data_IF_692953624675
#
_entry.id   IF_692953624675
#
_cell.length_a   1.000
_cell.length_b   1.000
_cell.length_c   1.000
_cell.angle_alpha   90.00
_cell.angle_beta   90.00
_cell.angle_gamma   90.00
#
_symmetry.space_group_name_H-M   'P 1'
#
loop_
_entity.id
_entity.type
_entity.pdbx_description
1 polymer ?
#
# COMPACT_ATOMS: atom_id res chain seq x y z
N UNK A 1 -12.40 16.00 -11.04
CA UNK A 1 -10.89 16.31 -11.34
C UNK A 1 -10.46 16.43 -10.22
N UNK A 2 -8.94 15.05 -10.45
CA UNK A 2 -7.78 14.67 -9.79
C UNK A 2 -6.84 15.78 -9.63
N UNK A 3 -6.77 16.01 -8.42
CA UNK A 3 -5.37 17.03 -8.04
C UNK A 3 -4.47 16.73 -7.33
N UNK A 4 -3.21 16.85 -7.64
CA UNK A 4 -1.85 16.75 -6.59
C UNK A 4 -0.94 17.35 -6.54
N UNK A 5 -0.89 18.02 -5.42
CA UNK A 5 -0.57 19.47 -4.96
C UNK A 5 -1.11 20.71 -5.23
N UNK A 6 -2.75 20.24 -5.22
CA UNK A 6 -3.32 21.67 -5.51
C UNK A 6 -3.31 21.97 -6.84
N UNK A 7 -2.81 21.02 -8.47
CA UNK A 7 -2.72 21.47 -9.19
C UNK A 7 -3.70 19.79 -10.03
N UNK A 8 -4.13 20.38 -11.23
CA UNK A 8 -4.82 19.19 -12.33
C UNK A 8 -3.94 18.30 -12.60
N UNK A 9 -3.94 16.77 -12.31
CA UNK A 9 -3.09 15.64 -12.48
C UNK A 9 -3.03 15.87 -14.14
N UNK A 10 -4.03 16.19 -15.20
CA UNK A 10 -3.74 15.90 -16.69
C UNK A 10 -2.43 17.07 -16.90
N UNK A 11 -2.34 18.20 -16.29
CA UNK A 11 -1.53 19.14 -16.38
C UNK A 11 -0.37 19.28 -15.84
N UNK A 12 0.19 18.21 -15.49
CA UNK A 12 1.69 17.92 -15.13
C UNK A 12 2.13 17.28 -15.89
N UNK A 13 3.44 17.14 -16.52
CA UNK A 13 4.15 16.17 -16.68
C UNK A 13 5.01 15.33 -15.83
N UNK A 14 5.08 14.35 -17.17
CA UNK A 14 5.38 12.83 -16.78
C UNK A 14 6.12 13.03 -15.01
N UNK A 15 7.22 13.98 -15.56
CA UNK A 15 8.24 14.13 -14.55
C UNK A 15 7.74 14.51 -12.58
N UNK A 16 6.38 15.71 -12.70
CA UNK A 16 6.22 15.91 -12.08
C UNK A 16 5.23 15.45 -11.62
N UNK A 17 4.43 14.49 -12.07
CA UNK A 17 3.37 13.16 -11.68
C UNK A 17 4.73 12.48 -10.86
N UNK A 18 5.82 12.10 -11.15
CA UNK A 18 6.61 11.02 -10.55
C UNK A 18 7.72 11.16 -9.63
N UNK A 19 7.38 12.68 -9.22
CA UNK A 19 8.28 13.08 -8.10
C UNK A 19 7.50 13.43 -6.99
N UNK A 20 5.80 13.67 -7.08
CA UNK A 20 4.89 13.90 -6.37
C UNK A 20 4.10 12.65 -5.83
N UNK A 21 3.70 11.38 -6.62
CA UNK A 21 3.34 10.47 -6.25
C UNK A 21 4.14 9.13 -6.88
N UNK A 22 4.06 8.00 -6.08
CA UNK A 22 4.72 6.90 -6.00
C UNK A 22 3.48 6.31 -6.04
N UNK A 23 4.01 5.21 -7.17
CA UNK A 23 2.33 3.65 -7.30
C UNK A 23 2.84 2.17 -6.98
N UNK A 24 2.28 2.12 -6.13
CA UNK A 24 2.37 0.48 -5.72
C UNK A 24 1.63 -0.67 -6.22
N UNK A 25 1.52 -0.80 -7.76
CA UNK A 25 0.33 -1.64 -8.81
C UNK A 25 0.26 -2.85 -7.43
N UNK A 26 -1.05 -3.43 -8.05
CA UNK A 26 -1.31 -4.66 -7.14
C UNK A 26 -0.67 -5.76 -7.97
N UNK A 27 0.03 -5.71 -9.13
CA UNK A 27 0.58 -6.72 -10.04
C UNK A 27 1.43 -6.50 -9.73
N UNK A 28 2.30 -7.80 -9.43
CA UNK A 28 3.66 -7.52 -9.29
C UNK A 28 4.66 -8.62 -10.28
N UNK A 29 3.88 -8.75 -11.04
CA UNK A 29 4.87 -9.19 -12.52
C UNK A 29 5.68 -7.95 -12.68
N UNK A 30 6.77 -8.71 -12.75
CA UNK A 30 8.04 -8.22 -13.47
C UNK A 30 8.42 -8.58 -15.29
N UNK A 31 8.50 -8.20 -16.00
CA UNK A 31 8.59 -9.13 -17.27
C UNK A 31 10.42 -9.80 -17.44
N UNK A 32 10.98 -8.93 -16.34
CA UNK A 32 12.07 -9.51 -16.50
C UNK A 32 13.02 -10.07 -15.19
N UNK A 33 14.17 -10.82 -15.81
CA UNK A 33 14.43 -11.35 -14.33
C UNK A 33 15.78 -10.47 -14.00
N UNK A 34 15.58 -9.07 -14.15
CA UNK A 34 16.06 -8.34 -13.34
C UNK A 34 16.80 -8.22 -11.52
N UNK A 35 18.05 -8.14 -11.66
CA UNK A 35 18.41 -7.92 -9.75
C UNK A 35 17.59 -6.80 -9.41
N UNK A 36 17.57 -7.19 -7.83
CA UNK A 36 16.14 -6.38 -6.90
C UNK A 36 16.93 -5.31 -6.99
N UNK A 37 18.06 -5.09 -6.79
CA UNK A 37 18.30 -3.40 -7.28
C UNK A 37 18.37 -2.76 -8.07
N UNK A 38 18.09 -3.17 -8.83
CA UNK A 38 18.28 -2.76 -10.64
C UNK A 38 16.44 -2.33 -10.69
N UNK A 39 15.70 -3.12 -10.11
CA UNK A 39 14.46 -2.90 -10.07
C UNK A 39 13.76 -2.04 -8.81
N UNK A 40 14.33 -1.51 -8.33
CA UNK A 40 14.36 -0.42 -6.99
C UNK A 40 14.70 0.53 -7.74
N UNK A 41 15.68 0.57 -8.19
CA UNK A 41 16.24 1.80 -8.99
C UNK A 41 15.32 2.22 -9.65
N UNK A 42 14.35 1.59 -10.54
CA UNK A 42 13.83 2.14 -11.57
C UNK A 42 12.43 2.86 -11.17
N UNK A 43 12.18 2.92 -9.53
CA UNK A 43 11.75 3.24 -8.85
C UNK A 43 11.85 5.28 -9.09
N UNK A 44 13.52 5.68 -9.38
CA UNK A 44 13.86 7.01 -9.36
C UNK A 44 14.11 7.46 -10.42
N UNK A 45 13.50 7.39 -11.86
CA UNK A 45 13.74 7.22 -13.38
C UNK A 45 14.63 8.48 -13.33
N UNK A 46 14.65 9.35 -12.39
CA UNK A 46 15.36 11.25 -12.37
C UNK A 46 16.11 11.02 -11.53
N UNK A 47 16.81 10.17 -11.45
CA UNK A 47 17.74 10.14 -10.12
C UNK A 47 19.15 9.25 -11.53
N UNK A 48 20.10 9.50 -11.79
CA UNK A 48 21.45 9.58 -12.89
C UNK A 48 22.57 8.41 -12.04
N UNK A 49 22.50 6.84 -12.53
CA UNK A 49 23.85 6.64 -12.24
C UNK A 49 23.93 5.92 -10.58
N UNK A 50 24.92 6.20 -9.73
CA UNK A 50 25.17 5.56 -8.96
C UNK A 50 24.14 6.32 -7.45
N UNK A 51 23.51 7.77 -8.10
CA UNK A 51 22.50 8.07 -6.53
C UNK A 51 21.41 7.27 -6.81
N UNK A 52 20.54 6.70 -8.20
CA UNK A 52 19.60 6.04 -7.66
C UNK A 52 20.10 4.79 -7.18
N UNK A 53 21.34 3.92 -7.83
CA UNK A 53 21.35 2.41 -6.82
C UNK A 53 21.64 2.75 -5.56
N UNK A 54 22.42 3.99 -4.80
CA UNK A 54 22.48 4.12 -3.46
C UNK A 54 20.91 4.03 -2.66
N UNK A 55 20.53 5.29 -3.36
CA UNK A 55 18.76 5.01 -3.34
C UNK A 55 18.16 3.59 -2.91
N UNK A 56 18.62 3.35 -4.14
CA UNK A 56 17.75 1.68 -4.19
C UNK A 56 18.39 0.98 -3.11
N UNK A 57 19.29 0.75 -2.88
CA UNK A 57 20.16 0.10 -1.81
C UNK A 57 19.55 0.34 -0.48
N UNK A 58 19.65 1.81 -0.14
CA UNK A 58 18.69 1.95 1.72
C UNK A 58 17.23 1.75 0.93
N UNK A 59 16.68 1.57 0.40
CA UNK A 59 14.89 1.47 0.34
C UNK A 59 15.18 -0.30 0.31
N UNK A 60 15.88 -1.10 -0.12
CA UNK A 60 15.70 -2.57 0.05
C UNK A 60 16.36 -2.68 1.32
N UNK A 61 17.10 -2.29 1.81
CA UNK A 61 17.63 -2.18 3.70
C UNK A 61 16.45 -1.95 4.57
N UNK A 62 15.54 -0.97 4.22
CA UNK A 62 14.52 -0.55 4.64
C UNK A 62 13.24 -1.61 4.65
N UNK A 63 13.34 -2.04 3.87
CA UNK A 63 12.39 -3.40 3.37
C UNK A 63 12.94 -4.39 4.04
N UNK A 64 13.95 -4.54 4.69
CA UNK A 64 14.69 -6.23 4.92
C UNK A 64 14.79 -6.88 4.01
N UNK A 65 14.97 -6.44 2.26
CA UNK A 65 15.54 -7.19 1.55
C UNK A 65 17.18 -6.96 0.91
N UNK A 66 17.69 -5.81 1.50
CA UNK A 66 19.07 -5.94 1.34
C UNK A 66 20.15 -6.91 0.67
N UNK A 67 19.46 -7.84 1.14
CA UNK A 67 20.61 -9.43 1.26
C UNK A 67 19.97 -10.16 0.02
N UNK A 68 18.89 -9.32 -0.59
CA UNK A 68 18.74 -9.98 -2.27
C UNK A 68 19.16 -8.79 -3.16
N UNK A 69 19.65 -7.96 -3.25
CA UNK A 69 20.21 -6.86 -3.94
C UNK A 69 20.21 -7.16 -5.31
N UNK A 70 21.35 -8.54 -5.14
CA UNK A 70 21.96 -9.12 -6.83
C UNK A 70 21.02 -10.29 -6.60
N UNK A 71 20.08 -10.79 -6.32
CA UNK A 71 19.08 -11.92 -6.73
C UNK A 71 18.09 -11.28 -7.69
N UNK A 72 18.30 -12.29 -8.68
CA UNK A 72 16.86 -12.01 -9.62
C UNK A 72 15.65 -12.14 -9.10
N UNK A 73 14.64 -11.32 -9.59
CA UNK A 73 13.48 -11.07 -9.27
C UNK A 73 12.55 -12.06 -9.50
N UNK A 74 12.65 -12.92 -10.65
CA UNK A 74 12.07 -14.31 -10.97
C UNK A 74 12.40 -15.44 -10.31
N UNK A 75 13.38 -15.11 -9.00
CA UNK A 75 14.03 -16.20 -8.30
C UNK A 75 13.32 -16.35 -7.44
N UNK A 76 11.81 -15.41 -6.53
CA UNK A 76 12.04 -14.83 -5.45
C UNK A 76 10.73 -14.89 -5.01
N UNK A 77 10.40 -15.67 -4.04
CA UNK A 77 9.31 -16.34 -3.04
C UNK A 77 8.13 -14.60 -3.33
N UNK A 78 6.66 -15.01 -3.38
CA UNK A 78 5.86 -13.61 -3.42
C UNK A 78 6.21 -12.62 -2.43
N UNK A 79 6.74 -12.82 -1.03
CA UNK A 79 6.83 -11.90 -0.18
C UNK A 79 8.27 -11.12 -0.64
N UNK A 80 9.17 -12.14 -1.14
CA UNK A 80 10.66 -11.04 -1.24
C UNK A 80 10.55 -10.27 -2.33
N UNK A 81 9.70 -10.73 -3.64
CA UNK A 81 9.04 -9.95 -4.72
C UNK A 81 8.73 -8.65 -4.14
N UNK A 82 7.23 -9.13 -3.47
CA UNK A 82 6.88 -7.74 -2.65
C UNK A 82 7.37 -7.18 -2.06
N UNK A 83 8.56 -7.21 -1.27
CA UNK A 83 9.18 -5.95 -0.76
C UNK A 83 10.43 -5.41 -1.48
N UNK A 84 10.94 -6.09 -2.43
CA UNK A 84 11.42 -5.00 -3.97
C UNK A 84 10.48 -4.43 -4.27
N UNK A 85 9.46 -4.69 -4.46
CA UNK A 85 8.41 -3.80 -5.50
C UNK A 85 7.96 -2.70 -4.68
N UNK A 86 8.02 -3.06 -3.17
CA UNK A 86 7.90 -1.63 -1.88
C UNK A 86 9.31 -0.88 -1.96
N UNK A 87 10.21 -1.43 -2.07
CA UNK A 87 11.63 -0.49 -2.47
C UNK A 87 11.58 0.46 -3.29
N UNK A 88 11.43 -0.25 -4.10
CA UNK A 88 10.94 0.48 -5.78
C UNK A 88 10.27 1.80 -5.39
N UNK A 89 8.66 1.29 -5.12
CA UNK A 89 7.62 2.49 -4.59
C UNK A 89 8.50 4.15 -3.81
N UNK A 90 9.33 3.54 -2.57
CA UNK A 90 9.89 4.06 -2.06
C UNK A 90 11.10 5.11 -2.13
N UNK A 91 11.79 4.56 -3.38
CA UNK A 91 13.12 4.89 -3.41
C UNK A 91 12.92 6.39 -4.00
N UNK A 92 11.70 6.76 -4.23
CA UNK A 92 11.44 7.81 -5.48
C UNK A 92 11.13 9.31 -4.01
N UNK A 93 10.83 8.96 -2.73
CA UNK A 93 10.17 9.59 -1.44
C UNK A 93 9.36 10.82 -1.76
N UNK A 94 8.48 10.23 -3.16
CA UNK A 94 7.51 10.90 -3.31
C UNK A 94 6.35 11.60 -2.34
N UNK A 95 5.92 12.59 -1.96
CA UNK A 95 5.00 12.81 -0.94
C UNK A 95 3.99 12.23 -0.60
N UNK A 96 3.53 11.67 -1.75
CA UNK A 96 2.00 11.04 -1.78
C UNK A 96 2.73 9.49 -2.28
N UNK A 97 2.18 8.30 -1.68
CA UNK A 97 2.37 7.06 -1.79
C UNK A 97 0.66 6.56 -2.08
N UNK A 98 0.61 6.19 -3.65
CA UNK A 98 -0.45 5.48 -3.73
C UNK A 98 -0.06 4.05 -3.73
N UNK A 99 -0.63 3.10 -2.72
CA UNK A 99 -0.81 1.11 -2.52
C UNK A 99 -2.25 0.39 -3.21
N UNK A 100 -1.79 0.01 -4.12
CA UNK A 100 -3.37 -0.80 -4.93
C UNK A 100 -3.08 -2.62 -4.07
N UNK A 101 -3.76 -2.67 -3.19
CA UNK A 101 -3.97 -4.03 -2.43
C UNK A 101 -2.66 -4.62 -2.20
N UNK A 102 -1.89 -3.78 -1.21
CA UNK A 102 -0.31 -3.97 -1.39
C UNK A 102 -0.02 -5.58 -0.81
N UNK A 103 -1.40 -6.19 0.17
CA UNK A 103 -0.64 -7.45 0.86
C UNK A 103 -1.32 -8.90 0.49
N UNK A 104 -2.38 -8.54 -0.74
CA UNK A 104 -2.64 -9.56 -1.64
C UNK A 104 -1.84 -10.64 -1.60
N UNK A 105 -1.93 -11.76 -1.06
CA UNK A 105 -1.94 -13.17 -1.78
C UNK A 105 0.03 -13.06 -1.01
N UNK A 106 0.35 -12.39 -0.12
CA UNK A 106 1.53 -12.30 0.96
C UNK A 106 0.92 -12.85 2.43
N UNK A 107 1.85 -13.76 2.64
CA UNK A 107 2.12 -14.76 4.29
C UNK A 107 1.93 -13.53 4.91
N UNK A 108 1.25 -13.98 6.53
CA UNK A 108 0.86 -12.44 7.41
C UNK A 108 2.01 -12.06 7.53
N UNK A 109 3.60 -12.56 7.74
CA UNK A 109 4.67 -12.00 8.52
C UNK A 109 5.13 -10.51 7.17
N UNK A 110 5.12 -11.15 5.92
CA UNK A 110 5.05 -10.04 5.01
C UNK A 110 4.02 -9.36 4.65
N UNK A 111 2.59 -9.27 4.72
CA UNK A 111 1.18 -8.63 4.96
C UNK A 111 1.90 -7.50 6.06
N UNK A 112 2.34 -7.45 7.31
CA UNK A 112 2.68 -7.01 8.39
C UNK A 112 3.43 -5.95 8.18
N UNK A 113 4.68 -6.44 7.72
CA UNK A 113 5.97 -5.74 7.33
C UNK A 113 5.51 -4.52 6.43
N UNK A 114 4.55 -5.08 5.05
CA UNK A 114 3.94 -4.00 4.56
C UNK A 114 3.35 -2.84 4.97
N UNK A 115 2.42 -2.92 5.45
CA UNK A 115 1.36 -2.22 6.61
C UNK A 115 2.19 -1.36 7.55
N UNK A 116 3.42 -1.96 8.06
CA UNK A 116 4.44 -1.04 8.92
C UNK A 116 4.94 0.05 8.59
N UNK A 117 5.43 -0.27 7.12
CA UNK A 117 6.23 0.67 6.36
C UNK A 117 4.92 1.62 5.75
N UNK A 118 4.16 1.03 5.22
CA UNK A 118 3.51 2.26 4.68
C UNK A 118 3.09 2.96 6.14
N UNK A 119 2.59 2.45 7.17
CA UNK A 119 2.31 3.30 8.51
C UNK A 119 3.57 4.39 8.79
N UNK A 120 5.23 3.97 8.99
CA UNK A 120 6.12 4.62 9.55
C UNK A 120 6.21 5.92 7.87
N UNK A 121 5.74 5.64 7.13
CA UNK A 121 5.85 6.03 6.19
C UNK A 121 4.60 7.43 6.27
N UNK A 122 3.47 7.59 6.90
CA UNK A 122 2.39 8.26 7.49
C UNK A 122 3.05 9.10 8.48
N UNK A 123 3.14 8.46 8.88
CA UNK A 123 4.11 9.29 10.48
C UNK A 123 5.48 9.89 10.07
N UNK A 124 5.89 10.02 9.28
CA UNK A 124 7.00 11.02 8.78
C UNK A 124 6.57 12.04 8.10
N UNK A 125 5.19 12.24 7.84
CA UNK A 125 4.45 13.31 7.14
C UNK A 125 4.01 13.04 5.91
N UNK A 126 4.54 11.64 5.17
CA UNK A 126 3.69 11.26 3.99
C UNK A 126 2.50 11.34 3.72
N UNK A 127 1.85 11.73 2.39
CA UNK A 127 0.55 11.17 2.53
C UNK A 127 0.82 8.62 2.04
N UNK A 128 -0.31 8.48 2.63
CA UNK A 128 -0.36 7.24 2.06
C UNK A 128 -2.02 7.25 1.70
N UNK A 129 -2.22 6.19 0.25
CA UNK A 129 -3.72 5.84 0.07
C UNK A 129 -3.36 4.86 -0.22
N UNK A 130 -3.87 3.99 0.50
CA UNK A 130 -4.07 2.35 0.08
C UNK A 130 -5.46 1.50 -0.16
N UNK A 131 -5.80 0.74 -0.93
CA UNK A 131 -6.87 -0.31 -0.74
C UNK A 131 -6.45 -1.34 -0.18
N UNK A 132 -7.88 -2.15 0.35
CA UNK A 132 -7.36 -3.06 1.25
C UNK A 132 -8.60 -4.00 1.09
N UNK A 133 -9.04 -4.85 1.39
CA UNK A 133 -9.59 -5.95 1.54
C UNK A 133 -10.04 -6.56 3.11
N UNK A 134 -8.97 -6.89 3.86
CA UNK A 134 -8.79 -6.80 5.47
C UNK A 134 -9.25 -5.68 6.28
N UNK A 135 -10.92 -5.69 6.46
CA UNK A 135 -11.30 -4.15 7.37
C UNK A 135 -10.46 -4.22 9.12
N UNK A 136 -10.19 -5.39 9.33
CA UNK A 136 -9.31 -5.39 10.60
C UNK A 136 -7.87 -4.60 10.54
N UNK A 137 -7.50 -4.98 9.09
CA UNK A 137 -6.05 -4.80 9.09
C UNK A 137 -6.40 -3.03 8.52
N UNK A 138 -7.19 -2.20 7.66
CA UNK A 138 -7.79 -0.94 7.26
C UNK A 138 -7.79 -0.25 8.63
N UNK A 139 -8.21 -1.26 9.49
CA UNK A 139 -9.14 -0.07 10.88
C UNK A 139 -7.81 -0.20 11.54
N UNK A 140 -6.80 -0.80 12.03
CA UNK A 140 -5.75 -0.92 12.77
C UNK A 140 -4.35 0.15 12.26
N UNK A 141 -4.41 0.44 10.95
CA UNK A 141 -3.38 0.96 10.00
C UNK A 141 -3.79 2.76 9.68
N UNK A 142 -5.27 2.84 9.26
CA UNK A 142 -5.56 3.90 8.97
C UNK A 142 -6.22 5.09 9.71
N UNK A 143 -5.68 6.28 8.99
CA UNK A 143 -6.33 7.34 10.36
C UNK A 143 -7.18 7.64 9.86
N UNK A 144 -7.71 7.13 8.50
CA UNK A 144 -9.18 7.37 7.77
C UNK A 144 -9.31 6.44 6.94
N UNK A 145 -10.62 5.93 6.92
CA UNK A 145 -11.55 5.06 5.78
C UNK A 145 -12.58 5.94 5.16
N UNK A 146 -12.11 5.14 3.70
CA UNK A 146 -13.09 5.78 2.31
C UNK A 146 -14.11 4.64 1.99
N UNK A 147 -15.07 4.54 2.28
CA UNK A 147 -15.97 2.89 1.97
C UNK A 147 -16.55 3.24 0.39
N UNK A 148 -15.94 2.72 -0.24
CA UNK A 148 -16.76 2.83 -1.64
C UNK A 148 -18.08 1.11 -1.54
N UNK A 149 -18.93 1.60 -2.29
CA UNK A 149 -20.23 0.80 -2.71
C UNK A 149 -20.77 0.90 -4.31
N UNK A 150 -20.80 0.02 -5.12
CA UNK A 150 -21.16 0.40 -6.45
C UNK A 150 -20.69 2.54 -6.96
N UNK A 151 -19.54 2.10 -7.05
CA UNK A 151 -18.95 3.51 -7.45
C UNK A 151 -19.38 4.33 -6.52
N UNK A 152 -19.64 4.47 -5.49
CA UNK A 152 -20.12 5.85 -4.37
C UNK A 152 -19.61 5.66 -3.16
N UNK A 153 -19.12 6.95 -2.98
CA UNK A 153 -18.54 7.12 -1.16
C UNK A 153 -19.93 6.61 -0.07
N UNK A 154 -19.40 5.63 0.36
CA UNK A 154 -20.91 5.37 1.86
C UNK A 154 -20.45 5.75 2.59
N UNK A 155 -18.92 5.69 3.44
CA UNK A 155 -18.61 6.02 4.02
C UNK A 155 -17.68 6.91 4.47
N UNK A 156 -16.96 7.81 4.86
CA UNK A 156 -15.73 8.78 5.02
C UNK A 156 -15.43 9.00 5.96
N UNK A 157 -14.61 8.94 7.31
CA UNK A 157 -14.43 8.78 8.64
C UNK A 157 -13.15 8.10 9.45
N UNK A 158 -12.90 8.09 10.31
CA UNK A 158 -12.06 7.48 11.62
C UNK A 158 -12.71 5.78 11.14
N UNK A 159 -11.33 5.19 11.45
CA UNK A 159 -11.74 3.34 10.89
C UNK A 159 -13.05 3.24 11.41
N UNK A 160 -13.56 3.02 12.72
CA UNK A 160 -14.63 2.05 13.59
C UNK A 160 -15.47 2.94 12.86
N UNK A 161 -15.44 3.91 12.94
CA UNK A 161 -16.84 4.92 12.51
C UNK A 161 -16.88 4.62 11.29
N UNK A 162 -16.41 4.66 10.09
CA UNK A 162 -16.30 4.37 8.81
C UNK A 162 -17.05 2.87 8.74
N UNK A 163 -16.43 2.07 9.36
CA UNK A 163 -16.82 0.55 9.45
C UNK A 163 -18.37 -0.01 10.25
N UNK A 164 -18.54 1.56 10.73
CA UNK A 164 -20.05 0.92 11.44
C UNK A 164 -20.59 -0.21 11.26
N UNK A 165 -21.48 -0.61 12.22
CA UNK A 165 -22.35 -2.25 12.19
C UNK A 165 -23.19 -1.68 10.64
N UNK A 166 -23.86 -0.57 10.87
CA UNK A 166 -24.81 -0.10 9.83
C UNK A 166 -23.89 -0.68 7.82
N UNK A 167 -22.65 0.05 8.41
CA UNK A 167 -22.18 0.24 6.98
C UNK A 167 -21.27 -1.42 6.48
N UNK A 168 -21.24 -2.44 7.56
CA UNK A 168 -20.99 -3.85 7.94
C UNK A 168 -22.06 -4.25 6.86
N UNK A 169 -23.26 -4.33 7.38
CA UNK A 169 -24.56 -4.62 6.62
C UNK A 169 -24.65 -4.12 5.45
N UNK A 170 -24.79 -2.75 5.01
CA UNK A 170 -24.85 -2.31 3.78
C UNK A 170 -23.97 -2.59 2.43
N UNK A 171 -22.70 -2.67 3.01
CA UNK A 171 -21.59 -2.84 2.06
C UNK A 171 -20.94 -3.72 1.78
N UNK A 172 -20.72 -4.58 3.27
CA UNK A 172 -20.30 -5.87 3.08
C UNK A 172 -20.96 -7.21 2.88
N UNK A 173 -22.41 -6.66 3.56
CA UNK A 173 -23.15 -8.18 3.97
C UNK A 173 -22.52 -9.07 5.32
N UNK A 174 -21.93 -8.08 6.65
CA UNK A 174 -21.91 -8.60 7.34
C UNK A 174 -22.44 -8.00 8.63
N UNK A 175 -22.58 -8.99 9.20
CA UNK A 175 -23.08 -8.88 11.08
C UNK A 175 -22.03 -8.81 12.24
N UNK A 176 -21.53 -8.37 12.30
CA UNK A 176 -20.23 -7.48 13.35
C UNK A 176 -19.92 -6.70 14.21
N UNK A 177 -19.10 -7.02 15.03
CA UNK A 177 -19.17 -5.75 16.08
C UNK A 177 -17.55 -5.73 15.84
N UNK A 178 -17.03 -4.55 16.33
CA UNK A 178 -15.44 -4.32 16.58
C UNK A 178 -15.26 -4.52 18.12
N UNK A 179 -13.99 -5.23 18.43
CA UNK A 179 -13.77 -5.80 19.81
C UNK A 179 -12.21 -5.22 19.90
N UNK A 180 -11.49 -4.76 21.20
CA UNK A 180 -10.62 -4.70 21.53
C UNK A 180 -9.31 -5.63 21.33
N UNK A 181 -8.52 -6.02 20.38
CA UNK A 181 -7.72 -6.39 20.53
C UNK A 181 -6.03 -6.00 21.08
N UNK A 182 -4.91 -6.58 20.82
CA UNK A 182 -3.75 -6.29 21.16
C UNK A 182 -2.85 -4.68 21.33
N UNK A 183 -3.31 -4.87 19.78
CA UNK A 183 -2.47 -3.85 18.85
C UNK A 183 -3.32 -3.27 18.27
N UNK A 184 -5.18 -3.03 18.30
CA UNK A 184 -6.18 -1.99 18.04
C UNK A 184 -7.13 -2.85 17.46
N UNK A 185 -8.33 -2.50 17.26
CA UNK A 185 -9.81 -2.88 16.87
C UNK A 185 -9.20 -4.05 16.05
N UNK A 186 -10.05 -5.11 16.58
CA UNK A 186 -10.74 -6.57 15.59
C UNK A 186 -12.05 -6.88 15.27
N UNK A 187 -12.22 -6.66 14.05
CA UNK A 187 -13.63 -7.11 13.50
C UNK A 187 -14.40 -8.75 14.14
N UNK A 188 -15.00 -8.84 14.57
CA UNK A 188 -15.69 -10.05 14.90
C UNK A 188 -17.14 -10.04 14.11
N UNK A 189 -16.82 -10.91 12.65
CA UNK A 189 -18.16 -10.44 12.00
C UNK A 189 -18.51 -11.83 11.74
N UNK A 190 -20.01 -12.29 11.30
CA UNK A 190 -20.39 -13.78 10.43
C UNK A 190 -21.15 -12.85 8.85
N UNK A 191 -20.98 -13.91 8.31
CA UNK A 191 -21.98 -13.26 6.97
C UNK A 191 -23.63 -12.85 7.14
N UNK A 192 -23.89 -12.02 7.26
CA UNK A 192 -25.79 -12.08 7.18
C UNK A 192 -26.09 -13.58 6.28
N UNK A 193 -26.87 -14.20 7.72
CA UNK A 193 -27.59 -15.10 6.44
C UNK A 193 -29.06 -14.41 6.15
N UNK A 194 -28.49 -14.72 4.73
CA UNK A 194 -29.88 -14.78 3.33
C UNK A 194 -31.09 -14.87 4.02
N UNK A 195 -32.24 -14.01 4.51
CA UNK A 195 -33.40 -14.28 4.43
C UNK A 195 -34.21 -14.52 3.36
N UNK A 196 -34.49 -15.92 3.21
CA UNK A 196 -34.91 -16.87 2.24
C UNK A 196 -36.16 -16.12 1.57
#
# INVERSE_FOLDING_TARGET
VAKLGGEDVRRLSERERGTRAAYLPQERHIAWNLPALEVAALGAPFLAGDAALQRARAALDEVGAGHLAERGVAEMSGGERARVLLARALVVQAPLLLADEPIAGLDPDAQLLVLERLRARADAGGGVLVSLHDLTLAARIADRVVVLDAGRVVADAAPVEALSPGVLRSAFHLDGVWVEGMDGPLLAARRLSGGG
#
